data_IF_454785522161
#
_entry.id   IF_454785522161
#
_cell.length_a   1.000
_cell.length_b   1.000
_cell.length_c   1.000
_cell.angle_alpha   90.00
_cell.angle_beta   90.00
_cell.angle_gamma   90.00
#
_symmetry.space_group_name_H-M   'P 1'
#
loop_
_entity.id
_entity.type
_entity.pdbx_description
1 polymer ?
#
# COMPACT_ATOMS: atom_id res chain seq x y z
N UNK A 1 -21.40 12.36 -11.82
CA UNK A 1 -20.85 12.54 -13.14
C UNK A 1 -20.84 13.67 -13.48
N UNK A 2 -19.47 14.42 -13.68
CA UNK A 2 -18.25 15.55 -14.21
C UNK A 2 -17.93 16.67 -12.99
N UNK A 3 -17.03 16.91 -12.35
CA UNK A 3 -15.48 17.08 -12.45
C UNK A 3 -15.35 18.36 -11.73
N UNK A 4 -14.44 18.38 -10.65
CA UNK A 4 -12.77 18.87 -10.90
C UNK A 4 -12.92 20.24 -11.20
N UNK A 5 -12.13 21.26 -11.00
CA UNK A 5 -11.31 22.25 -11.50
C UNK A 5 -12.09 23.70 -10.88
N UNK A 6 -11.43 24.78 -10.21
CA UNK A 6 -10.99 26.01 -10.36
C UNK A 6 -10.29 26.28 -8.83
N UNK A 7 -8.83 26.35 -9.52
CA UNK A 7 -7.69 27.16 -8.62
C UNK A 7 -7.96 27.92 -7.66
N UNK A 8 -6.76 28.46 -6.52
CA UNK A 8 -6.00 29.23 -6.34
C UNK A 8 -6.39 30.47 -6.60
N UNK A 9 -6.49 31.88 -5.93
CA UNK A 9 -6.00 32.80 -5.46
C UNK A 9 -5.12 33.27 -4.02
N UNK A 10 -3.91 33.51 -4.31
CA UNK A 10 -3.23 34.48 -3.19
C UNK A 10 -3.83 35.44 -3.09
N UNK A 11 -3.44 36.31 -1.19
CA UNK A 11 -3.62 37.39 -1.27
C UNK A 11 -2.51 37.41 0.42
N UNK A 12 -1.88 38.68 0.18
CA UNK A 12 -0.85 38.62 1.05
C UNK A 12 -1.22 39.80 1.95
N UNK A 13 -0.16 39.80 2.88
CA UNK A 13 0.20 40.68 4.32
C UNK A 13 -1.13 41.10 5.03
N UNK A 14 -1.64 40.44 6.01
CA UNK A 14 -1.20 41.05 7.41
C UNK A 14 -1.33 39.83 8.43
N UNK A 15 -0.98 40.44 9.68
CA UNK A 15 -1.25 39.71 11.30
C UNK A 15 -2.14 38.99 11.00
N UNK A 16 -2.09 37.38 11.21
CA UNK A 16 -3.74 36.86 10.95
C UNK A 16 -3.92 35.81 11.87
N UNK A 17 -4.75 36.00 12.95
CA UNK A 17 -4.84 34.96 13.63
C UNK A 17 -4.57 33.59 13.60
N UNK A 18 -4.51 32.71 14.47
CA UNK A 18 -4.46 31.06 14.30
C UNK A 18 -5.09 30.55 13.22
N UNK A 19 -4.33 30.16 12.00
CA UNK A 19 -5.06 29.59 10.81
C UNK A 19 -6.70 28.82 11.00
N UNK A 20 -7.51 28.94 11.00
CA UNK A 20 -8.76 28.73 10.74
C UNK A 20 -8.80 27.17 10.83
N UNK A 21 -9.22 26.35 11.64
CA UNK A 21 -8.87 24.65 11.52
C UNK A 21 -9.50 24.17 10.07
N UNK A 22 -9.02 23.84 9.61
CA UNK A 22 -9.65 23.41 7.81
C UNK A 22 -11.00 21.76 8.74
N UNK A 23 -11.64 22.48 8.84
CA UNK A 23 -12.55 20.77 8.84
C UNK A 23 -12.65 20.18 7.69
N UNK A 24 -12.85 19.01 7.57
CA UNK A 24 -13.21 18.21 6.43
C UNK A 24 -14.72 18.87 6.02
N UNK A 25 -14.87 18.78 4.83
CA UNK A 25 -16.76 19.04 4.38
C UNK A 25 -18.04 18.33 4.73
N UNK A 26 -18.66 18.95 5.22
CA UNK A 26 -20.11 18.68 6.51
C UNK A 26 -20.67 17.17 5.29
N UNK A 27 -20.74 17.08 4.19
CA UNK A 27 -20.98 15.78 3.22
C UNK A 27 -20.15 14.48 3.72
N UNK A 28 -18.64 14.94 3.82
CA UNK A 28 -17.80 14.07 3.86
C UNK A 28 -17.89 14.03 5.15
N UNK A 29 -18.52 14.36 6.05
CA UNK A 29 -18.13 14.19 7.79
C UNK A 29 -18.72 12.87 8.30
N UNK A 30 -20.04 12.26 7.86
CA UNK A 30 -20.90 11.07 8.46
C UNK A 30 -20.06 9.58 7.76
N UNK A 31 -18.78 9.94 6.98
CA UNK A 31 -18.03 8.54 6.26
C UNK A 31 -17.25 8.52 7.53
N UNK A 32 -17.00 9.60 8.54
CA UNK A 32 -15.34 9.23 9.39
C UNK A 32 -16.31 9.24 11.08
N UNK A 33 -17.00 9.23 10.69
CA UNK A 33 -17.97 8.83 12.30
C UNK A 33 -18.32 7.10 12.22
N UNK A 34 -18.63 7.01 13.65
CA UNK A 34 -18.70 5.39 13.99
C UNK A 34 -20.43 5.09 14.14
N UNK A 35 -20.50 4.30 12.96
CA UNK A 35 -22.39 3.93 12.71
C UNK A 35 -22.24 3.23 14.50
N UNK A 36 -21.11 2.71 15.22
CA UNK A 36 -21.85 1.34 16.10
C UNK A 36 -21.87 2.26 17.22
N UNK A 37 -21.09 3.25 17.56
CA UNK A 37 -21.74 4.68 18.34
C UNK A 37 -22.46 5.11 18.35
N UNK A 38 -23.60 5.12 17.75
CA UNK A 38 -24.19 6.27 17.43
C UNK A 38 -23.74 7.51 16.75
N UNK A 39 -22.55 8.18 16.43
CA UNK A 39 -22.21 9.13 16.34
C UNK A 39 -23.07 9.76 14.60
N UNK A 40 -23.31 9.01 14.13
CA UNK A 40 -23.74 8.94 12.85
C UNK A 40 -25.44 9.60 12.74
N UNK A 41 -25.91 9.05 13.67
CA UNK A 41 -26.76 9.31 14.26
C UNK A 41 -27.30 11.20 14.95
N UNK A 42 -26.32 10.41 15.77
CA UNK A 42 -26.19 12.53 16.80
C UNK A 42 -25.89 13.17 15.28
N UNK A 43 -25.26 13.01 14.71
CA UNK A 43 -25.11 13.82 12.86
C UNK A 43 -26.22 14.47 12.44
N UNK A 44 -27.09 13.49 12.00
CA UNK A 44 -28.23 13.90 11.53
C UNK A 44 -29.02 14.32 12.47
N UNK A 45 -29.40 14.20 13.65
CA UNK A 45 -30.27 14.89 14.67
C UNK A 45 -29.74 16.04 15.08
N UNK A 46 -28.30 16.55 14.76
CA UNK A 46 -28.00 17.86 15.15
C UNK A 46 -28.06 18.82 14.13
N UNK A 47 -27.90 18.18 12.88
CA UNK A 47 -28.31 18.46 11.34
C UNK A 47 -29.79 19.25 11.37
N UNK A 48 -30.57 18.24 12.02
CA UNK A 48 -32.11 18.68 11.70
C UNK A 48 -32.99 19.67 12.56
N UNK A 49 -31.77 19.53 13.80
CA UNK A 49 -32.42 20.82 15.07
C UNK A 49 -31.49 22.30 14.76
N UNK A 50 -30.51 22.22 13.55
CA UNK A 50 -29.73 23.12 13.53
C UNK A 50 -30.80 23.84 11.73
N UNK A 51 -31.40 23.20 11.05
CA UNK A 51 -32.36 23.61 9.90
C UNK A 51 -33.75 23.97 10.47
N UNK A 52 -34.20 23.06 11.62
CA UNK A 52 -35.42 23.59 12.38
C UNK A 52 -35.39 25.05 13.13
N UNK A 53 -34.08 25.16 13.57
CA UNK A 53 -33.68 26.65 14.47
C UNK A 53 -33.36 27.71 13.21
N UNK A 54 -33.12 27.50 12.37
CA UNK A 54 -33.05 28.20 11.28
C UNK A 54 -34.46 28.90 10.55
N UNK A 55 -35.06 27.94 10.34
CA UNK A 55 -36.81 28.26 10.39
C UNK A 55 -37.35 28.90 11.36
N UNK A 56 -37.18 28.92 12.66
CA UNK A 56 -37.53 29.61 13.40
C UNK A 56 -37.29 31.16 13.45
N UNK A 57 -36.13 31.30 13.40
CA UNK A 57 -35.22 32.53 13.17
C UNK A 57 -35.66 33.22 11.92
N UNK A 58 -36.06 32.44 10.88
CA UNK A 58 -36.83 33.02 9.52
C UNK A 58 -38.04 32.93 9.76
N UNK A 59 -39.03 32.60 10.08
CA UNK A 59 -40.02 32.89 10.92
C UNK A 59 -40.59 33.99 12.27
N UNK A 60 -39.85 34.10 12.67
CA UNK A 60 -39.79 35.04 13.71
C UNK A 60 -39.47 36.10 13.63
N UNK A 61 -38.19 36.51 12.57
CA UNK A 61 -38.17 37.74 11.68
C UNK A 61 -39.50 37.75 10.89
N UNK A 62 -39.58 36.60 10.05
CA UNK A 62 -40.88 37.00 9.37
C UNK A 62 -42.17 38.10 10.16
N UNK A 63 -42.41 37.48 11.77
CA UNK A 63 -43.47 38.26 12.34
C UNK A 63 -43.38 39.47 12.68
N UNK A 64 -41.46 39.64 13.25
CA UNK A 64 -41.45 40.84 13.87
C UNK A 64 -41.43 41.90 12.19
N UNK A 65 -40.89 41.66 11.33
CA UNK A 65 -41.15 42.57 9.98
C UNK A 65 -42.33 42.54 9.37
N UNK A 66 -43.51 42.14 9.46
CA UNK A 66 -44.81 42.35 9.13
C UNK A 66 -45.41 43.56 9.36
N UNK A 67 -46.02 44.21 8.26
CA UNK A 67 -46.21 45.72 8.85
C UNK A 67 -47.99 45.31 9.71
N UNK A 68 -48.39 46.41 10.92
CA UNK A 68 -49.10 45.99 11.60
C UNK A 68 -50.00 46.95 11.35
N UNK A 69 -51.06 46.58 11.12
CA UNK A 69 -52.57 47.22 11.02
C UNK A 69 -53.55 47.17 12.43
N UNK A 70 -53.33 48.51 13.37
CA UNK A 70 -53.93 48.33 14.26
C UNK A 70 -55.75 48.38 14.36
N UNK A 71 -56.51 46.91 14.08
CA UNK A 71 -57.07 46.37 14.04
C UNK A 71 -57.80 45.93 15.55
N UNK A 72 -58.54 46.63 15.69
CA UNK A 72 -59.64 46.29 17.33
C UNK A 72 -60.39 45.17 17.01
N UNK A 73 -60.52 44.44 17.09
CA UNK A 73 -61.11 43.30 17.70
C UNK A 73 -61.12 42.63 19.07
N UNK A 74 -61.99 42.10 19.67
CA UNK A 74 -61.64 41.22 21.28
C UNK A 74 -61.41 39.95 20.88
N UNK A 75 -60.72 39.59 19.70
CA UNK A 75 -60.16 38.14 19.32
C UNK A 75 -58.39 38.41 19.00
N UNK A 76 -58.17 39.59 18.22
CA UNK A 76 -56.67 39.76 17.60
C UNK A 76 -55.79 40.22 18.49
N UNK A 77 -54.65 39.73 18.25
CA UNK A 77 -53.36 39.63 19.26
C UNK A 77 -52.69 41.13 19.29
N UNK A 78 -52.49 41.83 20.38
CA UNK A 78 -52.26 43.10 20.25
C UNK A 78 -50.84 42.82 19.48
N UNK A 79 -50.52 44.46 18.53
CA UNK A 79 -48.60 43.96 18.49
C UNK A 79 -47.57 44.14 19.30
N UNK A 80 -48.13 44.32 20.80
CA UNK A 80 -47.03 44.24 21.41
C UNK A 80 -46.84 42.49 21.82
N UNK A 81 -48.20 42.12 21.95
CA UNK A 81 -48.17 40.77 22.25
C UNK A 81 -47.82 39.84 20.74
N UNK A 82 -47.48 40.28 19.30
CA UNK A 82 -47.59 39.97 18.67
C UNK A 82 -45.37 39.57 18.66
N UNK A 83 -44.74 41.21 19.03
CA UNK A 83 -44.04 41.48 19.17
C UNK A 83 -43.04 40.30 20.10
N UNK A 84 -43.54 39.76 21.63
CA UNK A 84 -43.08 39.28 22.37
C UNK A 84 -43.21 37.47 22.06
N UNK A 85 -44.19 37.21 21.07
CA UNK A 85 -44.57 35.90 20.17
C UNK A 85 -43.15 35.76 19.47
N UNK A 86 -42.89 36.48 18.66
CA UNK A 86 -41.82 37.11 17.64
C UNK A 86 -40.08 36.62 18.20
N UNK A 87 -40.65 37.36 19.51
CA UNK A 87 -39.13 37.48 20.50
C UNK A 87 -38.71 35.78 20.91
N UNK A 88 -39.93 35.37 21.42
CA UNK A 88 -40.04 34.16 21.78
C UNK A 88 -39.21 32.91 20.83
N UNK A 89 -39.95 33.32 19.77
CA UNK A 89 -39.61 32.46 18.45
C UNK A 89 -38.39 32.26 17.92
N UNK A 90 -37.63 33.40 18.14
CA UNK A 90 -36.39 33.45 17.69
C UNK A 90 -35.47 33.01 19.03
N UNK A 91 -35.51 33.67 19.86
CA UNK A 91 -34.72 32.99 21.21
C UNK A 91 -34.98 31.45 21.01
N UNK A 92 -35.99 30.68 20.84
CA UNK A 92 -36.13 29.56 20.79
C UNK A 92 -35.39 28.76 19.53
N UNK A 93 -34.91 29.77 18.30
CA UNK A 93 -34.61 29.72 17.25
C UNK A 93 -32.52 29.58 17.46
N UNK A 94 -32.47 30.55 18.23
CA UNK A 94 -30.79 30.85 18.55
C UNK A 94 -30.14 30.08 19.37
N UNK A 95 -31.48 29.19 21.05
CA UNK A 95 -30.72 28.27 21.64
C UNK A 95 -30.95 27.03 20.76
N UNK A 96 -31.79 26.69 19.57
CA UNK A 96 -31.56 25.54 19.15
C UNK A 96 -30.45 25.15 18.23
N UNK A 97 -30.16 26.32 17.38
CA UNK A 97 -28.74 26.72 16.72
C UNK A 97 -27.71 26.56 17.34
N UNK A 98 -27.27 27.45 18.67
CA UNK A 98 -26.15 26.98 19.40
C UNK A 98 -26.17 25.34 20.02
N UNK A 99 -27.30 24.92 20.50
CA UNK A 99 -27.07 23.80 20.48
C UNK A 99 -26.30 22.98 19.70
N UNK A 100 -27.20 23.01 18.67
CA UNK A 100 -26.90 22.27 17.31
C UNK A 100 -25.44 22.41 17.03
N UNK A 101 -24.86 23.77 16.84
CA UNK A 101 -23.42 24.07 16.42
C UNK A 101 -22.45 23.11 17.66
N UNK A 102 -22.80 23.13 18.87
CA UNK A 102 -21.68 22.78 19.67
C UNK A 102 -21.13 21.17 19.28
N UNK A 103 -22.64 20.72 19.06
CA UNK A 103 -22.90 19.04 18.73
C UNK A 103 -21.87 18.93 17.16
N UNK A 104 -22.30 19.63 16.10
CA UNK A 104 -21.99 19.56 15.05
C UNK A 104 -20.18 19.73 15.03
N UNK A 105 -19.56 20.48 15.85
CA UNK A 105 -18.28 21.13 15.60
C UNK A 105 -17.93 19.78 16.51
N UNK A 106 -17.79 19.32 17.66
CA UNK A 106 -17.66 17.95 18.28
C UNK A 106 -17.35 17.22 17.08
N UNK A 107 -18.72 16.81 16.28
CA UNK A 107 -18.37 15.92 15.15
C UNK A 107 -17.58 16.16 14.17
N UNK A 108 -17.58 17.39 13.82
CA UNK A 108 -16.37 17.51 12.77
C UNK A 108 -14.88 17.32 13.34
N UNK A 109 -14.71 17.87 14.26
CA UNK A 109 -13.85 17.31 14.81
C UNK A 109 -13.48 16.33 15.34
N UNK A 110 -13.77 15.23 15.45
CA UNK A 110 -13.37 13.95 15.49
C UNK A 110 -13.32 13.14 13.78
N UNK A 111 -14.68 13.63 12.95
CA UNK A 111 -14.52 13.07 11.96
C UNK A 111 -13.14 13.61 11.18
N UNK A 112 -12.51 14.96 11.57
CA UNK A 112 -11.47 15.37 10.71
C UNK A 112 -10.53 14.89 11.51
N UNK A 113 -9.98 14.64 12.84
CA UNK A 113 -8.98 13.74 13.38
C UNK A 113 -8.76 12.58 12.45
N UNK A 114 -10.10 11.51 12.61
CA UNK A 114 -9.88 10.15 12.14
C UNK A 114 -9.88 10.08 10.79
N UNK A 115 -10.17 11.46 9.62
CA UNK A 115 -9.47 11.34 8.44
C UNK A 115 -8.04 11.65 8.66
N UNK A 116 -7.20 12.61 9.37
CA UNK A 116 -5.85 12.53 9.20
C UNK A 116 -5.35 11.59 9.43
N UNK A 117 -5.64 11.34 10.37
CA UNK A 117 -5.47 9.47 11.38
C UNK A 117 -5.35 8.49 9.72
N UNK A 118 -6.33 8.54 9.06
CA UNK A 118 -6.42 7.22 7.75
C UNK A 118 -5.94 8.10 6.32
N UNK A 119 -5.42 9.21 6.65
CA UNK A 119 -4.96 9.43 5.40
C UNK A 119 -3.18 10.49 5.90
N UNK A 120 -2.97 9.90 6.71
CA UNK A 120 -1.39 10.56 6.69
C UNK A 120 -0.49 9.55 5.98
N UNK A 121 0.69 10.76 5.70
CA UNK A 121 1.45 9.70 5.01
C UNK A 121 2.27 8.68 6.10
N UNK A 122 2.39 7.21 5.17
CA UNK A 122 3.52 6.19 5.82
C UNK A 122 4.51 5.82 4.85
N UNK A 123 5.44 5.92 5.53
CA UNK A 123 6.44 5.46 4.83
C UNK A 123 7.19 3.70 5.13
N UNK A 124 6.82 3.24 4.31
CA UNK A 124 7.76 1.74 4.50
C UNK A 124 9.09 1.66 3.70
N UNK A 125 10.14 1.11 5.07
CA UNK A 125 11.23 1.38 4.55
C UNK A 125 11.72 0.13 4.92
N UNK A 126 12.68 -0.89 4.12
CA UNK A 126 13.38 -1.66 4.58
C UNK A 126 14.78 -1.79 3.50
N UNK A 127 16.00 -2.51 4.39
CA UNK A 127 17.31 -2.04 3.92
C UNK A 127 18.22 -3.26 3.59
N UNK A 128 18.43 -3.67 2.50
CA UNK A 128 19.70 -4.97 1.83
C UNK A 128 20.75 -4.87 1.86
N UNK A 129 21.43 -5.35 2.46
CA UNK A 129 23.08 -5.53 3.00
C UNK A 129 23.49 -6.34 1.65
N UNK A 130 24.37 -5.98 0.96
CA UNK A 130 24.82 -6.95 -0.34
C UNK A 130 25.25 -8.11 0.48
N UNK A 131 24.89 -9.25 -0.43
CA UNK A 131 25.34 -10.36 -0.31
C UNK A 131 25.26 -11.62 -1.39
N UNK A 132 26.02 -12.48 -0.74
CA UNK A 132 26.44 -13.85 -2.13
C UNK A 132 25.37 -14.52 -2.48
N UNK A 133 24.77 -14.32 -3.64
CA UNK A 133 23.85 -15.13 -4.13
C UNK A 133 23.61 -16.52 -3.05
N UNK A 134 24.73 -17.58 -3.36
CA UNK A 134 24.43 -18.78 -2.84
C UNK A 134 24.06 -18.52 -1.26
N UNK A 135 24.52 -17.84 -0.46
CA UNK A 135 23.94 -17.34 0.66
C UNK A 135 22.47 -17.21 1.12
N UNK A 136 22.00 -16.39 -0.29
CA UNK A 136 20.67 -15.30 -0.73
C UNK A 136 19.42 -16.62 -0.39
N UNK A 137 20.19 -17.37 -1.67
CA UNK A 137 19.04 -19.09 -1.98
C UNK A 137 19.10 -19.53 -0.44
N UNK A 138 19.78 -20.37 -0.35
CA UNK A 138 20.02 -20.77 0.93
C UNK A 138 18.83 -20.64 2.01
N UNK A 139 19.25 -19.05 2.92
CA UNK A 139 18.47 -18.31 3.68
C UNK A 139 17.00 -18.51 3.33
N UNK A 140 17.00 -17.99 2.07
CA UNK A 140 15.13 -18.16 1.67
C UNK A 140 14.53 -19.60 1.67
N UNK A 141 15.34 -20.26 0.93
CA UNK A 141 14.93 -21.77 1.18
C UNK A 141 14.28 -21.75 2.87
N UNK A 142 15.69 -21.93 3.36
CA UNK A 142 15.03 -21.63 5.15
C UNK A 142 13.99 -21.51 5.54
N UNK A 143 13.52 -19.94 5.04
CA UNK A 143 12.62 -18.93 5.29
C UNK A 143 11.45 -19.46 4.63
N UNK A 144 11.09 -19.59 3.54
CA UNK A 144 10.17 -20.43 2.80
C UNK A 144 9.89 -21.21 2.99
N UNK A 145 10.37 -22.45 3.61
CA UNK A 145 9.71 -23.90 3.94
C UNK A 145 9.05 -23.78 5.13
N UNK A 146 9.58 -22.72 6.16
CA UNK A 146 8.83 -22.51 7.24
C UNK A 146 7.94 -21.64 7.28
N UNK A 147 7.53 -20.73 5.91
CA UNK A 147 6.39 -20.60 6.14
C UNK A 147 5.02 -21.24 5.46
N UNK A 148 5.92 -22.54 4.35
CA UNK A 148 5.46 -23.23 3.80
C UNK A 148 4.88 -24.64 5.17
N UNK A 149 5.84 -24.51 6.05
CA UNK A 149 5.49 -25.75 6.68
C UNK A 149 4.42 -24.71 7.82
N UNK A 150 4.48 -23.76 8.57
CA UNK A 150 3.50 -23.09 9.29
C UNK A 150 2.20 -22.61 8.51
N UNK A 151 2.43 -22.83 6.79
CA UNK A 151 0.81 -22.75 6.36
C UNK A 151 0.15 -23.64 6.13
N UNK A 152 0.74 -24.73 6.42
CA UNK A 152 0.18 -26.63 6.61
C UNK A 152 0.45 -27.32 5.11
N UNK A 153 1.44 -26.49 4.25
CA UNK A 153 1.33 -26.60 2.47
C UNK A 153 2.77 -28.11 2.69
N UNK A 154 2.31 -28.88 2.39
CA UNK A 154 3.36 -29.95 2.12
C UNK A 154 3.92 -30.29 0.86
N UNK A 155 3.49 -29.45 -0.50
CA UNK A 155 4.01 -30.01 -1.59
C UNK A 155 5.03 -28.98 -2.18
N UNK A 156 6.26 -28.65 -2.82
CA UNK A 156 7.05 -27.59 -3.33
C UNK A 156 7.07 -27.82 -4.17
N UNK A 157 6.89 -27.16 -5.46
CA UNK A 157 7.08 -27.15 -6.83
C UNK A 157 7.94 -25.77 -7.41
N UNK A 158 9.47 -26.46 -7.15
CA UNK A 158 10.15 -25.16 -7.91
C UNK A 158 10.04 -25.17 -9.06
N UNK A 159 9.60 -23.68 -9.99
CA UNK A 159 8.90 -24.26 -11.10
C UNK A 159 9.98 -23.26 -12.38
N UNK A 160 11.08 -22.53 -12.03
CA UNK A 160 11.77 -21.55 -13.24
C UNK A 160 12.52 -19.85 -12.29
N UNK A 161 13.11 -19.68 -13.31
CA UNK A 161 13.33 -17.91 -12.73
C UNK A 161 13.64 -17.30 -13.81
N UNK A 162 13.59 -16.34 -13.81
CA UNK A 162 13.58 -14.84 -14.40
C UNK A 162 15.02 -14.55 -14.07
N UNK A 163 15.31 -13.77 -15.24
CA UNK A 163 15.89 -12.56 -15.05
C UNK A 163 15.63 -11.06 -16.12
N UNK A 164 15.05 -9.66 -15.16
CA UNK A 164 14.57 -9.16 -15.86
C UNK A 164 16.41 -7.99 -15.91
N UNK A 165 16.72 -7.62 -17.05
CA UNK A 165 17.82 -6.34 -17.26
C UNK A 165 17.39 -5.27 -17.30
N UNK A 166 18.38 -4.34 -17.07
CA UNK A 166 17.96 -3.03 -17.33
C UNK A 166 17.35 -2.41 -18.37
N UNK A 167 17.75 -3.15 -19.89
CA UNK A 167 16.77 -2.82 -21.13
C UNK A 167 15.40 -3.32 -21.14
N UNK A 168 15.03 -3.87 -19.70
CA UNK A 168 13.32 -4.46 -19.56
C UNK A 168 13.40 -5.72 -20.09
N UNK A 169 14.04 -6.43 -20.88
CA UNK A 169 13.63 -8.01 -21.51
C UNK A 169 14.13 -8.87 -20.29
N UNK A 170 12.87 -9.54 -20.48
CA UNK A 170 13.29 -10.97 -19.47
C UNK A 170 13.71 -11.90 -20.54
N UNK A 171 14.81 -12.43 -19.33
CA UNK A 171 15.21 -13.75 -19.86
C UNK A 171 15.08 -15.36 -18.58
N UNK A 172 14.80 -16.23 -19.46
CA UNK A 172 15.10 -17.70 -18.36
C UNK A 172 16.50 -17.92 -18.00
N UNK A 173 16.07 -18.19 -16.85
CA UNK A 173 17.47 -18.24 -15.87
C UNK A 173 17.91 -19.68 -15.41
N UNK A 174 18.27 -21.06 -16.19
CA UNK A 174 17.76 -22.24 -15.42
C UNK A 174 18.84 -22.51 -14.25
N UNK A 175 20.09 -22.02 -14.47
CA UNK A 175 21.35 -22.10 -13.36
C UNK A 175 20.92 -21.92 -12.27
N UNK A 176 19.86 -20.25 -11.83
CA UNK A 176 19.75 -20.38 -10.93
C UNK A 176 18.34 -20.87 -10.39
N UNK A 177 17.57 -21.41 -11.08
CA UNK A 177 16.36 -22.44 -10.57
C UNK A 177 17.37 -23.82 -9.97
N UNK A 178 18.12 -24.25 -10.38
CA UNK A 178 18.74 -25.39 -10.28
C UNK A 178 19.60 -24.91 -8.82
N UNK A 179 20.00 -23.83 -8.68
CA UNK A 179 20.59 -23.47 -7.37
C UNK A 179 20.01 -23.22 -6.51
N UNK A 180 18.60 -22.61 -6.50
CA UNK A 180 17.73 -22.88 -5.61
C UNK A 180 17.08 -24.40 -5.03
N UNK A 181 16.89 -24.87 -6.34
CA UNK A 181 16.54 -26.87 -5.65
C UNK A 181 17.89 -27.15 -4.95
N UNK A 182 18.73 -26.43 -5.38
CA UNK A 182 19.81 -27.83 -4.42
C UNK A 182 19.90 -26.66 -3.10
N UNK A 183 19.76 -25.29 -3.02
CA UNK A 183 19.50 -24.87 -1.68
C UNK A 183 18.03 -25.23 -1.01
N UNK A 184 17.42 -25.35 -1.45
CA UNK A 184 16.23 -26.61 -1.21
C UNK A 184 16.57 -27.61 -0.83
N UNK A 185 17.28 -28.88 -1.55
CA UNK A 185 17.38 -29.40 -0.55
C UNK A 185 18.22 -29.87 0.08
N UNK A 186 19.22 -29.15 0.09
CA UNK A 186 20.48 -28.78 1.75
C UNK A 186 19.34 -28.32 2.60
N UNK A 187 18.11 -27.20 2.61
CA UNK A 187 17.23 -27.10 3.73
C UNK A 187 16.79 -28.38 4.77
N UNK A 188 16.12 -28.94 3.21
CA UNK A 188 15.11 -29.90 3.39
C UNK A 188 14.56 -30.15 2.29
N UNK A 189 14.76 -31.93 2.11
CA UNK A 189 14.35 -32.26 0.81
C UNK A 189 12.51 -32.52 0.76
N UNK A 190 12.32 -32.46 1.68
CA UNK A 190 11.17 -33.10 2.82
C UNK A 190 9.88 -32.07 1.63
N UNK A 191 8.90 -33.50 0.91
CA UNK A 191 8.23 -32.21 0.20
C UNK A 191 8.18 -31.67 -1.23
N UNK A 192 9.14 -31.63 -1.60
CA UNK A 192 9.83 -30.75 -2.74
C UNK A 192 9.79 -31.98 -3.50
N UNK A 193 8.67 -31.60 -4.94
CA UNK A 193 8.73 -32.32 -6.01
C UNK A 193 9.14 -31.92 -7.35
N UNK A 194 9.18 -33.58 -7.93
CA UNK A 194 10.47 -33.51 -8.85
C UNK A 194 9.81 -32.63 -9.99
N UNK A 195 10.77 -32.15 -10.84
CA UNK A 195 10.38 -31.51 -11.92
C UNK A 195 9.65 -32.68 -13.00
N UNK A 196 8.41 -31.92 -13.76
CA UNK A 196 7.96 -33.02 -14.61
C UNK A 196 8.58 -32.94 -15.93
N UNK A 197 8.48 -34.08 -16.42
CA UNK A 197 9.28 -34.29 -17.68
C UNK A 197 9.29 -33.39 -19.23
N UNK A 198 7.58 -33.39 -19.00
CA UNK A 198 7.38 -32.43 -20.16
C UNK A 198 7.73 -31.02 -19.51
N UNK A 199 8.21 -30.56 -18.25
CA UNK A 199 8.66 -29.46 -18.13
C UNK A 199 7.09 -28.63 -17.20
N UNK A 200 7.46 -27.12 -17.15
CA UNK A 200 6.31 -26.52 -16.54
C UNK A 200 5.06 -25.82 -17.81
N UNK A 201 4.58 -25.70 -17.77
CA UNK A 201 3.74 -24.08 -18.43
C UNK A 201 2.20 -23.88 -17.41
N UNK A 202 2.34 -22.65 -17.75
CA UNK A 202 1.52 -21.55 -17.02
C UNK A 202 -0.05 -21.94 -18.58
N UNK A 203 -1.04 -23.26 -17.76
CA UNK A 203 -2.56 -23.29 -18.29
C UNK A 203 -3.44 -22.76 -17.22
N UNK A 204 -4.21 -21.73 -18.22
CA UNK A 204 -5.09 -20.95 -17.03
C UNK A 204 -6.43 -21.65 -16.34
N UNK A 205 -6.76 -21.95 -15.37
CA UNK A 205 -7.88 -23.22 -15.05
C UNK A 205 -9.27 -22.49 -15.52
N UNK A 206 -10.33 -23.05 -15.43
CA UNK A 206 -11.70 -23.06 -16.09
C UNK A 206 -12.03 -22.11 -14.51
N UNK A 207 -13.05 -21.14 -14.91
CA UNK A 207 -13.91 -20.29 -13.83
C UNK A 207 -14.05 -21.62 -12.15
N UNK A 208 -13.56 -21.11 -10.90
CA UNK A 208 -13.38 -22.06 -9.71
C UNK A 208 -12.47 -23.63 -9.76
N UNK A 209 -11.55 -23.36 -10.87
CA UNK A 209 -10.02 -24.50 -10.71
C UNK A 209 -8.95 -23.85 -10.58
N UNK A 210 -8.43 -24.71 -10.05
CA UNK A 210 -7.00 -24.25 -9.66
C UNK A 210 -6.16 -24.07 -11.23
N UNK A 211 -5.59 -22.99 -11.63
CA UNK A 211 -4.47 -23.43 -12.68
C UNK A 211 -3.68 -24.28 -12.88
N UNK A 212 -3.17 -24.95 -13.59
CA UNK A 212 -2.39 -26.00 -14.25
C UNK A 212 -1.03 -25.60 -14.52
N UNK A 213 0.17 -26.39 -13.94
CA UNK A 213 1.67 -26.09 -14.14
C UNK A 213 2.47 -27.24 -15.30
N UNK A 214 1.56 -28.38 -15.15
CA UNK A 214 1.92 -29.56 -16.08
C UNK A 214 0.93 -30.64 -15.76
N UNK A 215 0.64 -31.30 -16.90
CA UNK A 215 0.24 -32.30 -17.83
C UNK A 215 -0.74 -33.30 -16.34
N UNK A 216 -0.34 -33.65 -15.70
CA UNK A 216 -0.26 -34.26 -14.25
C UNK A 216 -0.62 -33.63 -12.69
N UNK A 217 -0.77 -31.89 -13.16
CA UNK A 217 -0.82 -31.11 -11.91
C UNK A 217 -2.18 -31.78 -11.11
N UNK A 218 -2.05 -31.99 -10.38
CA UNK A 218 -3.50 -32.38 -9.21
C UNK A 218 -3.31 -30.91 -7.74
N UNK A 219 -4.41 -30.33 -7.71
CA UNK A 219 -4.33 -29.15 -6.77
C UNK A 219 -5.87 -29.22 -6.22
N UNK A 220 -6.20 -29.75 -5.94
CA UNK A 220 -7.20 -29.71 -5.41
C UNK A 220 -8.34 -28.64 -4.47
N UNK A 221 -7.21 -28.54 -3.39
CA UNK A 221 -7.84 -27.63 -2.48
C UNK A 221 -6.17 -26.40 -2.07
N UNK A 222 -6.90 -25.38 -1.24
CA UNK A 222 -5.79 -24.36 -1.22
C UNK A 222 -4.99 -25.02 0.20
N UNK A 223 -3.67 -24.41 0.42
CA UNK A 223 -3.03 -24.42 1.41
C UNK A 223 -2.15 -25.99 1.43
N UNK A 224 -2.25 -26.85 0.21
CA UNK A 224 -1.74 -27.94 0.41
C UNK A 224 -0.28 -28.42 -0.78
N UNK A 225 -0.30 -27.17 -1.74
CA UNK A 225 0.75 -27.43 -2.65
C UNK A 225 1.06 -25.79 -2.65
N UNK A 226 2.14 -25.89 -2.72
CA UNK A 226 3.02 -24.22 -3.53
C UNK A 226 3.86 -24.37 -4.45
N UNK A 227 3.73 -23.00 -5.08
CA UNK A 227 4.44 -22.62 -6.10
C UNK A 227 5.66 -21.94 -5.91
N UNK A 228 6.94 -21.91 -6.32
CA UNK A 228 8.25 -21.20 -5.95
C UNK A 228 9.18 -20.79 -7.21
N UNK A 229 9.66 -19.56 -7.43
CA UNK A 229 10.20 -19.52 -7.91
C UNK A 229 11.32 -18.27 -7.69
N UNK A 230 12.01 -17.84 -8.53
CA UNK A 230 12.99 -16.67 -8.74
C UNK A 230 12.72 -15.81 -9.56
N UNK A 231 12.73 -14.42 -9.28
CA UNK A 231 13.22 -13.20 -10.13
C UNK A 231 14.73 -12.41 -9.89
N UNK A 232 14.81 -12.17 -10.43
CA UNK A 232 16.63 -11.73 -10.40
C UNK A 232 16.41 -9.79 -11.46
N UNK A 233 16.35 -8.76 -11.15
CA UNK A 233 16.22 -7.92 -11.64
C UNK A 233 17.56 -6.64 -11.38
N UNK A 234 18.11 -6.17 -13.05
CA UNK A 234 19.51 -5.61 -12.75
C UNK A 234 19.26 -4.21 -12.23
N UNK A 235 19.86 -3.76 -11.42
CA UNK A 235 20.27 -2.34 -10.87
C UNK A 235 20.61 -1.24 -11.45
N UNK A 236 22.28 -1.61 -11.83
CA UNK A 236 22.73 -0.68 -12.34
C UNK A 236 23.41 -0.94 -14.00
N UNK A 237 23.35 0.20 -14.68
CA UNK A 237 23.71 -0.39 -16.13
C UNK A 237 24.32 -1.26 -16.68
N UNK A 238 25.37 -1.26 -16.38
CA UNK A 238 26.59 -2.68 -16.24
C UNK A 238 25.74 -4.40 -15.58
N UNK A 239 24.40 -4.06 -15.08
CA UNK A 239 23.88 -5.23 -14.42
C UNK A 239 24.78 -5.76 -13.20
N UNK A 240 25.85 -4.87 -12.78
CA UNK A 240 26.38 -5.43 -12.02
C UNK A 240 26.28 -6.16 -10.53
N UNK A 241 25.28 -5.18 -9.88
CA UNK A 241 24.63 -5.56 -8.79
C UNK A 241 22.68 -5.72 -9.26
N UNK A 242 22.28 -6.29 -8.38
CA UNK A 242 20.95 -7.13 -8.67
C UNK A 242 20.02 -7.32 -7.45
N UNK A 243 18.68 -7.37 -7.68
CA UNK A 243 17.88 -7.78 -6.74
C UNK A 243 17.59 -9.20 -7.07
N UNK A 244 17.68 -10.19 -6.30
CA UNK A 244 17.31 -11.49 -6.20
C UNK A 244 15.94 -11.31 -5.16
N UNK A 245 14.94 -11.71 -5.94
CA UNK A 245 13.86 -11.97 -5.20
C UNK A 245 13.24 -13.78 -5.18
N UNK A 246 13.00 -14.70 -4.01
CA UNK A 246 12.20 -15.85 -4.16
C UNK A 246 11.05 -15.30 -3.57
N UNK A 247 10.05 -16.01 -4.47
CA UNK A 247 8.67 -15.76 -4.19
C UNK A 247 8.02 -17.46 -4.20
N UNK A 248 6.85 -17.23 -3.29
CA UNK A 248 6.27 -18.67 -2.94
C UNK A 248 4.75 -17.97 -3.24
N UNK A 249 3.78 -19.05 -4.07
CA UNK A 249 2.72 -18.82 -4.00
C UNK A 249 1.66 -19.89 -3.27
N UNK A 250 0.78 -19.82 -3.33
CA UNK A 250 -0.13 -21.28 -2.81
C UNK A 250 -0.84 -21.38 -4.30
N UNK A 251 -0.47 -22.84 -4.69
CA UNK A 251 -1.04 -23.20 -5.96
C UNK A 251 -2.26 -23.47 -6.61
N UNK A 252 -3.19 -23.42 -5.94
CA UNK A 252 -4.66 -23.34 -5.42
C UNK A 252 -5.24 -21.78 -6.08
N UNK A 253 -4.89 -20.88 -5.28
CA UNK A 253 -4.91 -19.36 -5.18
C UNK A 253 -4.86 -18.90 -6.34
N UNK A 254 -3.11 -19.16 -6.63
CA UNK A 254 -2.45 -18.22 -7.53
C UNK A 254 -1.83 -16.93 -6.50
N UNK A 255 -2.42 -16.95 -4.89
CA UNK A 255 -1.27 -15.43 -4.48
C UNK A 255 -0.48 -16.15 -3.77
N UNK A 256 -0.04 -14.98 -3.98
CA UNK A 256 1.43 -15.09 -2.94
C UNK A 256 1.24 -15.09 -1.58
N UNK A 257 1.74 -15.78 -1.07
CA UNK A 257 1.88 -16.56 0.83
C UNK A 257 3.05 -15.94 1.19
N UNK A 258 4.50 -15.49 0.51
CA UNK A 258 5.79 -15.37 0.70
C UNK A 258 6.30 -15.10 -0.65
N UNK A 259 7.45 -13.75 -0.13
CA UNK A 259 8.51 -13.25 -0.71
C UNK A 259 9.91 -12.91 0.21
N UNK A 260 10.88 -13.56 -0.49
CA UNK A 260 12.01 -13.01 0.30
C UNK A 260 13.23 -11.82 -0.84
N UNK A 261 13.66 -10.88 -0.47
CA UNK A 261 14.67 -10.01 -1.07
C UNK A 261 15.96 -9.73 -0.44
N UNK A 262 16.80 -9.79 -1.32
CA UNK A 262 17.95 -10.02 -1.77
C UNK A 262 18.76 -8.72 -2.26
N UNK A 263 20.09 -7.78 -1.98
CA UNK A 263 20.69 -7.29 -2.64
C UNK A 263 22.28 -8.62 -3.26
N UNK A 264 21.88 -8.33 -4.55
CA UNK A 264 23.30 -9.46 -4.82
C UNK A 264 24.12 -9.25 -5.63
N UNK A 265 25.10 -9.75 -6.63
CA UNK A 265 25.39 -9.41 -7.54
C UNK A 265 24.99 -10.49 -8.98
N UNK A 266 24.97 -10.06 -10.56
CA UNK A 266 25.00 -11.06 -11.34
C UNK A 266 25.47 -12.20 -11.66
N UNK A 267 26.92 -11.56 -11.50
CA UNK A 267 27.89 -12.75 -12.07
C UNK A 267 28.71 -13.16 -10.70
N UNK A 268 29.44 -14.17 -10.39
CA UNK A 268 30.80 -14.34 -9.80
C UNK A 268 31.87 -13.41 -10.07
N UNK A 269 31.54 -11.94 -9.54
CA UNK A 269 32.25 -11.01 -9.77
C UNK A 269 33.26 -11.44 -9.11
N UNK A 270 34.66 -11.70 -9.10
CA UNK A 270 35.56 -12.25 -8.36
C UNK A 270 36.21 -10.66 -7.50
N UNK A 271 35.94 -9.99 -7.81
CA UNK A 271 35.96 -8.78 -6.25
C UNK A 271 34.80 -8.07 -7.05
N UNK A 272 33.97 -7.70 -6.15
CA UNK A 272 33.04 -6.78 -5.93
C UNK A 272 33.99 -5.31 -5.24
N UNK A 273 34.90 -4.34 -5.74
CA UNK A 273 35.60 -3.41 -5.04
C UNK A 273 35.04 -2.67 -4.68
N UNK A 274 33.36 -2.46 -3.64
CA UNK A 274 32.69 -1.58 -3.22
C UNK A 274 31.51 -2.28 -2.50
N UNK A 275 31.24 -2.57 -1.47
CA UNK A 275 30.23 -3.29 -0.80
C UNK A 275 28.74 -2.46 -0.80
N UNK A 276 27.81 -2.62 -1.29
CA UNK A 276 26.18 -1.44 -1.19
C UNK A 276 25.51 -2.28 -0.65
N UNK A 277 24.63 -1.12 0.40
CA UNK A 277 23.25 -1.33 0.62
C UNK A 277 22.07 -1.07 -0.49
N UNK A 278 21.03 -1.48 -0.38
CA UNK A 278 19.73 -1.00 -1.01
C UNK A 278 18.96 -0.79 -0.11
N UNK A 279 18.41 0.43 -0.41
CA UNK A 279 17.53 0.67 0.54
C UNK A 279 16.05 1.14 -0.29
N UNK A 280 15.00 0.27 0.06
CA UNK A 280 13.90 0.44 -0.88
C UNK A 280 12.81 1.10 0.26
N UNK A 281 12.65 2.26 -0.54
CA UNK A 281 11.46 2.89 0.57
C UNK A 281 10.25 3.42 -0.33
N UNK A 282 9.05 3.31 0.18
CA UNK A 282 7.68 3.55 -0.45
C UNK A 282 7.06 4.85 0.50
N UNK A 283 6.77 5.93 0.18
CA UNK A 283 6.33 6.93 0.53
C UNK A 283 4.69 6.85 0.16
N UNK A 284 4.27 6.18 1.15
CA UNK A 284 2.33 5.96 0.94
C UNK A 284 1.95 7.28 1.24
N UNK A 285 1.27 8.34 0.90
CA UNK A 285 0.76 9.89 0.48
C UNK A 285 -0.11 9.42 1.27
N UNK A 286 -1.32 8.69 1.56
CA UNK A 286 -2.52 8.58 1.83
C UNK A 286 -2.89 6.91 2.72
N UNK A 287 -2.29 6.67 3.36
CA UNK A 287 -2.29 5.44 4.34
C UNK A 287 -2.78 4.14 3.36
N UNK A 288 -2.57 4.14 1.78
CA UNK A 288 -3.33 3.46 0.99
C UNK A 288 -3.39 1.88 1.30
N UNK A 289 -2.04 1.83 1.44
CA UNK A 289 -1.60 0.25 1.81
C UNK A 289 -2.33 -0.17 3.10
N UNK A 290 -1.97 0.22 4.00
CA UNK A 290 -2.33 0.04 5.11
C UNK A 290 -4.08 0.00 5.63
N UNK A 291 -4.66 0.55 4.62
CA UNK A 291 -6.26 0.94 4.85
C UNK A 291 -6.84 -0.24 3.64
N UNK A 292 -6.04 -0.53 2.80
CA UNK A 292 -6.14 -1.92 1.81
C UNK A 292 -5.91 -3.06 2.68
N UNK A 293 -5.21 -3.25 3.33
CA UNK A 293 -4.93 -4.60 4.22
C UNK A 293 -6.24 -4.47 5.68
N UNK A 294 -6.54 -3.23 6.02
CA UNK A 294 -7.57 -3.39 7.18
C UNK A 294 -8.64 -3.39 6.23
N UNK A 295 -9.20 -3.49 4.93
CA UNK A 295 -10.45 -3.79 4.61
C UNK A 295 -10.55 -5.09 3.82
N UNK A 296 -10.08 -6.33 4.64
CA UNK A 296 -10.36 -7.83 4.32
C UNK A 296 -9.54 -7.98 3.13
N UNK A 297 -9.79 -9.16 2.85
CA UNK A 297 -9.08 -9.86 2.08
C UNK A 297 -8.87 -9.15 0.43
N UNK A 298 -8.83 -8.40 0.14
CA UNK A 298 -8.43 -7.72 -1.20
C UNK A 298 -7.38 -7.89 -1.85
N UNK A 299 -7.08 -8.78 -3.14
CA UNK A 299 -5.92 -8.90 -4.00
C UNK A 299 -6.28 -7.85 -4.91
N UNK A 300 -4.72 -7.70 -5.31
CA UNK A 300 -4.23 -6.47 -6.18
C UNK A 300 -3.46 -6.83 -7.28
N UNK A 301 -3.94 -7.28 -8.89
CA UNK A 301 -2.72 -7.79 -9.67
C UNK A 301 -1.94 -6.37 -10.44
N UNK A 302 -1.08 -6.56 -11.51
CA UNK A 302 0.05 -5.80 -11.98
C UNK A 302 -0.48 -5.91 -13.75
N UNK A 303 -0.30 -4.75 -14.22
CA UNK A 303 -0.40 -4.83 -15.57
C UNK A 303 0.88 -5.01 -15.96
N UNK A 304 1.26 -5.70 -17.08
CA UNK A 304 2.47 -5.86 -17.69
C UNK A 304 3.27 -5.06 -18.13
N UNK A 305 2.49 -4.23 -18.64
CA UNK A 305 3.01 -2.58 -19.17
C UNK A 305 3.75 -1.78 -18.06
N UNK A 306 3.68 -2.25 -16.94
CA UNK A 306 4.12 -1.54 -15.67
C UNK A 306 5.73 -1.44 -16.08
N UNK A 307 6.56 -0.78 -15.05
CA UNK A 307 7.79 -0.89 -14.70
C UNK A 307 8.37 -2.71 -13.89
N UNK A 308 9.01 -3.31 -14.71
CA UNK A 308 8.94 -4.48 -14.14
C UNK A 308 9.23 -4.55 -12.57
N UNK A 309 10.47 -3.97 -12.51
CA UNK A 309 11.37 -3.61 -11.44
C UNK A 309 10.35 -3.02 -10.17
N UNK A 310 9.52 -2.11 -10.59
CA UNK A 310 8.60 -1.69 -9.55
C UNK A 310 7.53 -2.04 -9.22
N UNK A 311 6.79 -3.05 -9.92
CA UNK A 311 6.43 -3.92 -9.56
C UNK A 311 6.52 -5.19 -8.63
N UNK A 312 7.88 -5.89 -9.24
CA UNK A 312 8.31 -6.39 -8.01
C UNK A 312 8.55 -5.80 -6.72
N UNK A 313 9.36 -4.74 -6.35
CA UNK A 313 9.43 -4.21 -5.08
C UNK A 313 7.96 -3.83 -4.74
N UNK A 314 7.03 -3.40 -5.46
CA UNK A 314 5.62 -3.10 -4.89
C UNK A 314 5.03 -4.84 -4.28
N UNK A 315 5.42 -5.56 -5.28
CA UNK A 315 4.96 -6.72 -4.42
C UNK A 315 5.13 -7.09 -3.21
N UNK A 316 6.81 -7.23 -3.05
CA UNK A 316 7.28 -7.49 -1.78
C UNK A 316 7.21 -6.69 -0.38
N UNK A 317 6.68 -5.24 -0.68
CA UNK A 317 6.11 -4.25 0.52
C UNK A 317 4.92 -4.65 0.70
N UNK A 318 3.97 -5.03 -0.15
CA UNK A 318 2.49 -5.75 -0.54
C UNK A 318 2.37 -7.00 0.77
N UNK A 319 3.59 -8.06 0.56
CA UNK A 319 3.36 -9.00 1.05
C UNK A 319 4.11 -9.22 2.82
N UNK A 320 5.42 -8.03 2.64
CA UNK A 320 6.44 -8.37 4.24
C UNK A 320 5.63 -7.00 5.33
N UNK A 321 5.23 -6.39 4.35
CA UNK A 321 4.97 -5.02 5.52
C UNK A 321 3.28 -4.88 6.05
N UNK A 322 2.46 -4.67 4.80
CA UNK A 322 1.04 -4.26 4.11
C UNK A 322 0.28 -5.48 4.79
N UNK A 323 0.75 -6.91 4.24
CA UNK A 323 -0.43 -8.25 4.50
C UNK A 323 -1.28 -7.62 3.39
N UNK A 324 -1.45 -6.82 2.41
CA UNK A 324 -2.01 -6.75 0.88
C UNK A 324 -1.64 -8.18 0.27
N UNK A 325 -2.74 -8.76 -0.22
CA UNK A 325 -3.13 -10.08 -1.15
C UNK A 325 -2.74 -9.29 -2.64
N UNK A 326 -1.50 -10.19 -3.11
CA UNK A 326 -1.11 -10.29 -4.40
C UNK A 326 -1.11 -11.19 -5.25
N UNK A 327 -1.62 -11.14 -6.07
CA UNK A 327 -1.34 -12.19 -7.59
C UNK A 327 -0.30 -12.65 -8.08
N UNK A 328 -0.07 -14.11 -8.48
CA UNK A 328 1.03 -14.42 -8.87
C UNK A 328 0.95 -15.05 -10.46
N UNK A 329 -0.16 -15.02 -11.34
CA UNK A 329 -0.02 -15.47 -12.27
C UNK A 329 0.38 -14.59 -13.77
N UNK A 330 0.36 -13.44 -13.21
CA UNK A 330 1.20 -12.20 -14.31
C UNK A 330 2.73 -12.97 -14.20
N UNK A 331 2.99 -12.73 -12.76
CA UNK A 331 4.77 -13.11 -12.87
C UNK A 331 4.88 -14.91 -13.62
N UNK A 332 4.24 -15.82 -13.23
CA UNK A 332 4.12 -16.88 -13.46
C UNK A 332 4.38 -17.34 -15.51
N UNK A 333 3.25 -16.29 -15.73
CA UNK A 333 3.32 -16.38 -17.02
C UNK A 333 4.84 -15.48 -17.53
N UNK A 334 5.44 -14.64 -17.00
CA UNK A 334 7.02 -14.44 -17.78
C UNK A 334 7.86 -15.83 -17.20
N UNK A 335 7.82 -16.70 -16.35
CA UNK A 335 8.57 -17.35 -16.55
C UNK A 335 8.34 -18.89 -17.18
N UNK A 336 7.60 -19.23 -16.84
CA UNK A 336 6.83 -20.10 -17.64
C UNK A 336 6.16 -20.55 -19.10
N UNK A 337 5.62 -19.09 -19.49
CA UNK A 337 5.06 -19.38 -20.56
C UNK A 337 3.53 -19.49 -20.82
N UNK A 338 3.01 -19.92 -21.59
CA UNK A 338 1.72 -20.81 -22.27
C UNK A 338 0.15 -19.60 -21.84
N UNK A 339 -0.35 -20.17 -21.46
CA UNK A 339 -1.71 -19.34 -21.50
C UNK A 339 -1.58 -17.38 -20.72
N UNK A 340 -3.02 -17.16 -21.14
CA UNK A 340 -2.41 -15.27 -20.40
C UNK A 340 -2.69 -15.19 -18.95
N UNK A 341 -2.03 -14.57 -18.26
CA UNK A 341 -2.28 -14.82 -16.96
C UNK A 341 -3.93 -14.51 -16.55
N UNK A 342 -4.18 -15.24 -15.42
CA UNK A 342 -5.21 -15.01 -14.88
C UNK A 342 -5.24 -13.88 -13.77
N UNK A 343 -6.71 -13.08 -13.29
CA UNK A 343 -6.11 -11.74 -12.41
C UNK A 343 -6.46 -12.56 -10.79
N UNK A 344 -6.64 -13.94 -10.88
CA UNK A 344 -6.61 -14.29 -8.84
C UNK A 344 -6.97 -13.68 -8.49
N UNK A 345 -8.26 -13.56 -8.59
CA UNK A 345 -9.24 -12.75 -7.83
C UNK A 345 -9.03 -10.93 -7.21
N UNK A 346 -8.55 -10.70 -8.23
CA UNK A 346 -7.79 -9.32 -8.18
C UNK A 346 -9.11 -8.20 -8.13
N UNK A 347 -9.03 -7.43 -7.27
CA UNK A 347 -10.57 -6.53 -7.28
C UNK A 347 -10.31 -4.70 -7.60
N UNK A 348 -8.43 -5.08 -7.89
CA UNK A 348 -7.97 -3.58 -8.26
C UNK A 348 -6.60 -4.22 -9.14
N UNK A 349 -5.55 -3.09 -9.72
CA UNK A 349 -4.85 -3.08 -10.71
C UNK A 349 -4.14 -2.29 -10.33
N UNK A 350 -2.74 -2.65 -9.93
CA UNK A 350 -1.47 -1.51 -9.46
C UNK A 350 -1.15 -0.82 -11.28
N UNK A 351 -0.67 0.72 -10.93
CA UNK A 351 -0.17 0.93 -11.92
C UNK A 351 1.36 1.66 -11.58
N UNK A 352 2.20 1.27 -12.49
CA UNK A 352 3.43 1.98 -11.76
C UNK A 352 4.70 2.27 -12.90
N UNK A 353 4.63 3.55 -12.94
CA UNK A 353 5.41 4.28 -14.03
C UNK A 353 7.05 4.07 -12.92
N UNK A 354 7.71 4.25 -14.26
CA UNK A 354 9.14 5.08 -13.80
C UNK A 354 9.40 5.97 -14.16
N UNK A 355 10.32 6.83 -12.79
CA UNK A 355 10.44 8.13 -12.83
C UNK A 355 11.82 8.29 -13.51
N UNK A 356 12.41 9.42 -13.62
CA UNK A 356 13.76 9.54 -14.01
C UNK A 356 14.36 9.21 -12.65
N UNK A 357 15.61 8.61 -12.89
CA UNK A 357 16.72 8.43 -11.99
C UNK A 357 17.91 8.65 -12.45
N UNK A 358 18.95 7.78 -11.72
CA UNK A 358 20.20 7.31 -11.73
C UNK A 358 20.58 6.13 -11.69
N UNK A 359 22.10 5.40 -12.08
CA UNK A 359 22.56 4.40 -12.27
C UNK A 359 22.07 3.90 -10.36
N UNK A 360 22.00 4.99 -9.35
CA UNK A 360 22.47 4.39 -7.90
C UNK A 360 20.81 4.83 -7.17
N UNK A 361 19.74 4.93 -8.02
CA UNK A 361 18.68 5.56 -7.77
C UNK A 361 17.41 5.58 -8.86
N UNK A 362 16.76 4.54 -8.25
CA UNK A 362 15.40 4.80 -8.91
C UNK A 362 13.88 4.86 -8.60
N UNK A 363 13.42 5.60 -9.40
CA UNK A 363 11.79 6.10 -8.60
C UNK A 363 10.67 5.61 -9.62
N UNK A 364 9.55 5.35 -8.25
CA UNK A 364 8.52 5.09 -9.30
C UNK A 364 7.05 5.91 -8.77
N UNK A 365 6.44 6.26 -9.72
CA UNK A 365 5.13 6.47 -9.26
C UNK A 365 3.92 5.59 -9.23
N UNK A 366 3.60 5.39 -7.91
CA UNK A 366 2.35 4.12 -7.83
C UNK A 366 1.25 4.89 -7.98
N UNK A 367 0.06 4.38 -8.74
CA UNK A 367 -1.63 4.34 -8.41
C UNK A 367 -2.56 2.98 -8.41
N UNK A 368 -3.07 3.34 -8.02
CA UNK A 368 -4.32 1.75 -8.01
C UNK A 368 -5.33 2.10 -8.47
N UNK A 369 -5.82 1.25 -9.54
CA UNK A 369 -7.14 1.54 -10.49
C UNK A 369 -8.12 0.22 -9.67
N UNK A 370 -9.14 0.92 -9.33
CA UNK A 370 -10.00 -0.19 -8.90
C UNK A 370 -10.98 -0.58 -10.52
N UNK A 371 -11.58 -1.95 -10.55
CA UNK A 371 -12.08 -1.76 -11.50
C UNK A 371 -13.46 -1.38 -11.56
N UNK A 372 -13.51 -0.11 -12.63
CA UNK A 372 -14.51 0.98 -12.82
C UNK A 372 -14.63 2.26 -11.80
N UNK A 373 -13.02 2.51 -11.48
CA UNK A 373 -13.33 3.72 -10.58
C UNK A 373 -11.96 4.50 -10.94
N UNK A 374 -12.37 5.64 -10.78
CA UNK A 374 -10.94 6.80 -10.80
C UNK A 374 -9.49 6.38 -10.63
N UNK A 375 -8.32 6.87 -10.89
CA UNK A 375 -6.55 6.42 -10.97
C UNK A 375 -6.78 6.36 -9.20
N UNK A 376 -6.89 5.93 -8.49
CA UNK A 376 -6.02 6.43 -7.32
C UNK A 376 -4.80 6.93 -6.95
N UNK A 377 -4.23 7.77 -7.00
CA UNK A 377 -2.49 8.31 -6.20
C UNK A 377 -2.40 7.71 -5.30
N UNK A 378 -1.21 7.00 -4.91
CA UNK A 378 -1.09 6.19 -3.83
C UNK A 378 0.42 6.95 -3.00
N UNK A 379 1.36 6.90 -4.33
CA UNK A 379 2.76 7.75 -3.86
C UNK A 379 3.95 7.13 -4.52
N UNK A 380 4.84 7.40 -3.70
CA UNK A 380 6.25 7.37 -4.72
C UNK A 380 7.07 6.00 -3.81
N UNK A 381 7.35 4.72 -4.48
CA UNK A 381 8.15 4.14 -4.55
C UNK A 381 9.83 4.54 -4.80
N UNK A 382 11.22 3.95 -4.22
CA UNK A 382 12.19 4.25 -4.72
C UNK A 382 13.05 3.08 -4.19
N UNK A 383 13.81 2.93 -4.67
CA UNK A 383 15.17 1.72 -4.47
C UNK A 383 16.27 2.69 -4.79
N UNK A 384 17.34 2.90 -3.51
CA UNK A 384 18.63 3.61 -3.48
C UNK A 384 19.63 2.62 -2.99
N UNK A 385 20.73 2.80 -4.02
CA UNK A 385 21.91 1.86 -3.54
C UNK A 385 23.13 3.08 -2.86
N UNK A 386 23.53 2.82 -1.75
CA UNK A 386 24.56 3.25 -1.05
C UNK A 386 25.99 2.33 -0.91
N UNK A 387 26.77 3.13 -1.34
CA UNK A 387 28.07 2.29 -0.81
C UNK A 387 28.56 2.22 0.90
N UNK A 388 28.73 1.11 1.15
CA UNK A 388 29.03 1.13 2.33
C UNK A 388 30.28 1.86 2.89
N UNK A 389 30.44 2.46 3.52
CA UNK A 389 31.70 2.94 4.39
C UNK A 389 32.83 1.88 4.74
N UNK A 390 33.87 1.65 4.20
CA UNK A 390 35.22 1.27 4.68
C UNK A 390 35.24 1.07 6.20
N UNK A 391 35.48 0.12 6.79
CA UNK A 391 35.45 -0.29 8.45
C UNK A 391 36.73 0.65 8.39
N UNK A 392 36.84 1.88 9.72
CA UNK A 392 37.82 2.47 9.69
C UNK A 392 39.12 1.70 10.62
N UNK A 393 39.79 1.07 9.62
CA UNK A 393 40.66 0.35 10.27
C UNK A 393 41.25 1.20 11.82
N UNK A 394 41.20 0.41 12.89
CA UNK A 394 42.22 0.74 14.18
C UNK A 394 43.64 0.44 13.77
N UNK A 395 44.22 1.30 13.63
CA UNK A 395 45.42 1.64 13.44
C UNK A 395 46.28 0.76 14.53
N UNK A 396 46.37 -0.62 14.34
CA UNK A 396 47.49 -1.17 15.65
C UNK A 396 48.97 -0.42 15.04
N UNK A 397 48.91 0.69 16.11
CA UNK A 397 50.63 1.49 16.82
C UNK A 397 51.15 0.16 17.07
N UNK A 398 51.68 -0.54 16.39
CA UNK A 398 52.77 -1.31 16.94
C UNK A 398 54.21 -0.59 17.23
N UNK A 399 53.82 -0.88 18.68
CA UNK A 399 55.17 0.14 19.25
C UNK A 399 55.96 -0.83 19.32
N UNK A 400 56.88 0.56 18.92
CA UNK A 400 58.73 -0.52 18.37
C UNK A 400 58.87 -1.07 20.07
N UNK A 401 59.61 -1.79 19.81
CA UNK A 401 60.38 -2.61 21.08
C UNK A 401 61.47 -1.72 21.69
N UNK A 402 61.08 -1.56 23.26
CA UNK A 402 62.45 -0.66 23.92
C UNK A 402 63.38 -1.41 24.46
N UNK A 403 64.74 -0.69 24.19
CA UNK A 403 65.92 -0.80 24.15
C UNK A 403 65.95 -1.03 25.65
N UNK A 404 66.32 -2.29 26.13
CA UNK A 404 66.55 -2.22 27.38
C UNK A 404 67.66 -1.28 27.71
N UNK A 405 68.19 -0.82 29.00
CA UNK A 405 69.60 -0.02 29.26
C UNK A 405 70.88 -1.19 29.84
N UNK A 406 71.59 -0.79 28.43
CA UNK A 406 73.26 -1.38 28.91
C UNK A 406 73.74 -0.42 29.90
N UNK A 407 73.56 -0.42 31.11
CA UNK A 407 74.68 -0.72 32.50
C UNK A 407 74.30 -0.87 33.71
#
# INVERSE_FOLDING_TARGET
MYALLASFALLAAAETAPAPIKFIPDPEVPQYLKANQGEVIEWGRAVQQLEKGQQRLQQGNSILNAPRITTTGAFQETPEQAKARAQKIIDEGKAQVSGAAVTLDRLRRVATARYKDLTKTVNLTENFPQSKVGYCLNLASVRLQKIARDGGYKVHHIVGSMTVLNDGKIFKTPAVTESLRAAWTKADATGLAPVPEEGYSYKVGSDATAPQLTKDWKVSSPRTTTVVWVEVYGLTNDNSLTLLMVRMADAYTMRLIGSEMYLTTFNPAESVAKVYNATVNLRDEKSFLPRLASSGDRVVSYARTNSPLGNALLKHLCLSDSKVGVGASQSLVDILGGDAASLDGAQATWKITSLEGNDLSKNFKISCEANSSDLIEVGLLSVKLEEQAKPRNATKTVGAPAKGPTK
#
